data_IF_474346877079
#
_entry.id   IF_474346877079
#
_cell.length_a   1.000
_cell.length_b   1.000
_cell.length_c   1.000
_cell.angle_alpha   90.00
_cell.angle_beta   90.00
_cell.angle_gamma   90.00
#
_symmetry.space_group_name_H-M   'P 1'
#
loop_
_entity.id
_entity.type
_entity.pdbx_description
1 polymer ?
#
# COMPACT_ATOMS: atom_id res chain seq x y z
N UNK A 1 7.13 -1.48 -17.16
CA UNK A 1 6.56 -1.15 -18.43
C UNK A 1 5.76 0.35 -17.78
N UNK A 2 5.96 1.22 -18.77
CA UNK A 2 5.03 2.41 -18.39
C UNK A 2 3.77 2.62 -19.42
N UNK A 3 2.57 2.98 -18.79
CA UNK A 3 1.57 3.15 -19.29
C UNK A 3 1.59 4.36 -20.49
N UNK A 4 0.87 4.40 -21.66
CA UNK A 4 1.18 5.14 -22.86
C UNK A 4 0.69 6.81 -22.11
N UNK A 5 0.49 7.69 -22.59
CA UNK A 5 0.90 8.91 -22.20
C UNK A 5 -1.19 9.33 -21.71
N UNK A 6 -1.47 8.89 -22.74
CA UNK A 6 -3.40 9.00 -22.46
C UNK A 6 -3.38 8.87 -21.40
N UNK A 7 -3.26 7.83 -20.49
CA UNK A 7 -3.83 7.24 -19.65
C UNK A 7 -3.38 8.66 -18.15
N UNK A 8 -2.38 9.29 -18.71
CA UNK A 8 -2.47 10.62 -17.66
C UNK A 8 -4.15 11.24 -17.58
N UNK A 9 -4.50 11.35 -18.70
CA UNK A 9 -5.80 12.28 -19.17
C UNK A 9 -6.60 11.14 -18.17
N UNK A 10 -6.84 10.25 -18.99
CA UNK A 10 -7.78 9.35 -17.77
C UNK A 10 -7.88 9.17 -16.71
N UNK A 11 -6.69 9.26 -16.22
CA UNK A 11 -6.26 9.02 -14.96
C UNK A 11 -6.92 10.25 -13.92
N UNK A 12 -6.44 11.52 -14.63
CA UNK A 12 -7.36 12.94 -13.95
C UNK A 12 -8.80 12.84 -14.07
N UNK A 13 -9.29 12.75 -15.40
CA UNK A 13 -10.63 12.17 -15.43
C UNK A 13 -11.52 11.18 -14.46
N UNK A 14 -10.75 10.18 -14.15
CA UNK A 14 -11.13 9.95 -13.32
C UNK A 14 -10.96 10.37 -11.23
N UNK A 15 -9.92 10.89 -11.11
CA UNK A 15 -9.62 10.82 -10.04
C UNK A 15 -10.32 12.35 -9.32
N UNK A 16 -10.64 13.07 -10.59
CA UNK A 16 -11.42 14.01 -10.09
C UNK A 16 -12.67 14.19 -9.83
N UNK A 17 -13.42 13.14 -10.46
CA UNK A 17 -15.20 13.42 -9.93
C UNK A 17 -15.15 12.16 -9.03
N UNK A 18 -14.00 11.52 -8.47
CA UNK A 18 -13.92 10.34 -7.53
C UNK A 18 -13.92 11.11 -6.26
N UNK A 19 -13.34 11.96 -6.55
CA UNK A 19 -12.47 12.78 -4.87
C UNK A 19 -13.85 13.86 -4.56
N UNK A 20 -14.39 14.40 -5.69
CA UNK A 20 -15.72 14.73 -5.84
C UNK A 20 -17.15 14.17 -5.20
N UNK A 21 -17.18 13.10 -5.39
CA UNK A 21 -18.31 11.71 -4.92
C UNK A 21 -17.73 11.04 -3.63
N UNK A 22 -16.77 10.87 -3.45
CA UNK A 22 -15.85 10.43 -1.89
C UNK A 22 -16.15 11.67 -0.94
N UNK A 23 -15.75 12.72 -0.93
CA UNK A 23 -16.10 14.19 -0.55
C UNK A 23 -17.11 14.29 0.15
N UNK A 24 -18.55 14.29 -1.32
CA UNK A 24 -19.87 14.27 -0.94
C UNK A 24 -20.30 13.18 -0.58
N UNK A 25 -20.02 11.92 -0.41
CA UNK A 25 -20.53 10.83 0.25
C UNK A 25 -20.38 10.50 1.75
N UNK A 26 -18.86 11.04 2.31
CA UNK A 26 -18.08 11.26 3.32
C UNK A 26 -18.82 12.55 4.22
N UNK A 27 -19.10 13.45 3.48
CA UNK A 27 -18.86 14.62 4.90
C UNK A 27 -20.62 15.58 4.02
N UNK A 28 -21.68 14.72 3.10
CA UNK A 28 -22.41 15.36 3.03
C UNK A 28 -23.72 14.37 2.50
N UNK A 29 -23.57 13.19 3.26
CA UNK A 29 -24.47 12.01 2.93
C UNK A 29 -24.93 11.76 1.65
N UNK A 30 -24.37 12.03 0.94
CA UNK A 30 -24.17 11.97 -0.53
C UNK A 30 -24.52 10.55 -1.28
N UNK A 31 -25.32 10.21 -2.01
CA UNK A 31 -25.80 8.70 -2.40
C UNK A 31 -26.31 9.11 -2.83
N UNK A 32 -25.50 8.16 -4.61
CA UNK A 32 -25.68 7.68 -5.99
C UNK A 32 -27.22 6.98 -6.09
N UNK A 33 -28.22 7.01 -6.59
CA UNK A 33 -29.41 6.67 -6.42
C UNK A 33 -29.49 5.21 -7.07
N UNK A 34 -28.60 4.98 -8.35
CA UNK A 34 -28.80 4.10 -9.08
C UNK A 34 -27.68 2.86 -8.67
N UNK A 35 -26.98 2.80 -7.79
CA UNK A 35 -25.76 2.19 -6.81
C UNK A 35 -27.01 1.94 -6.00
N UNK A 36 -27.92 2.24 -5.51
CA UNK A 36 -29.61 1.93 -4.55
C UNK A 36 -29.48 0.61 -4.51
N UNK A 37 -29.30 -0.43 -4.23
CA UNK A 37 -29.92 -1.94 -4.52
C UNK A 37 -30.81 -2.37 -2.83
N UNK A 38 -32.10 -2.38 -2.96
CA UNK A 38 -33.58 -2.25 -2.55
C UNK A 38 -34.13 -3.49 -2.44
N UNK A 39 -33.18 -4.58 -2.96
CA UNK A 39 -33.43 -5.60 -3.55
C UNK A 39 -33.56 -7.40 -2.53
N UNK A 40 -33.98 -7.24 -1.28
CA UNK A 40 -34.25 -8.97 -0.62
C UNK A 40 -32.71 -8.94 -0.13
N UNK A 41 -33.46 -9.76 0.93
CA UNK A 41 -32.67 -10.57 1.87
C UNK A 41 -30.94 -11.74 1.24
N UNK A 42 -30.70 -10.85 1.12
CA UNK A 42 -29.34 -11.37 0.47
C UNK A 42 -28.56 -12.93 1.66
N UNK A 43 -28.62 -13.95 0.48
CA UNK A 43 -28.29 -15.56 1.29
C UNK A 43 -26.59 -15.80 0.85
N UNK A 44 -25.99 -15.97 1.49
CA UNK A 44 -24.51 -16.77 1.02
C UNK A 44 -23.63 -15.73 1.75
N UNK A 45 -22.45 -15.81 1.24
CA UNK A 45 -21.49 -15.17 1.74
C UNK A 45 -22.00 -13.56 1.22
N UNK A 46 -22.59 -13.41 0.20
CA UNK A 46 -23.02 -11.99 0.06
C UNK A 46 -24.43 -11.57 0.90
N UNK A 47 -24.74 -12.20 2.06
CA UNK A 47 -25.28 -11.78 2.85
C UNK A 47 -24.73 -10.97 3.87
N UNK A 48 -23.54 -10.62 3.76
CA UNK A 48 -23.15 -9.71 5.29
C UNK A 48 -22.88 -8.05 5.04
N UNK A 49 -23.35 -8.14 3.40
CA UNK A 49 -22.83 -6.77 2.72
C UNK A 49 -23.83 -5.81 3.18
N UNK A 50 -22.97 -4.65 3.64
CA UNK A 50 -23.44 -3.53 4.35
C UNK A 50 -24.21 -3.08 3.95
N UNK A 51 -24.36 -1.55 3.79
CA UNK A 51 -25.54 -0.38 3.52
C UNK A 51 -25.87 -0.37 2.10
N UNK A 52 -27.13 0.19 1.69
CA UNK A 52 -27.95 -0.81 0.42
C UNK A 52 -26.93 0.11 -0.45
N UNK A 53 -26.46 0.90 -0.58
CA UNK A 53 -26.03 1.70 -1.50
C UNK A 53 -23.62 1.41 -1.73
N UNK A 54 -23.52 1.67 -3.00
CA UNK A 54 -22.13 0.84 -3.38
C UNK A 54 -21.04 2.66 -4.06
N UNK A 55 -21.22 3.66 -3.47
CA UNK A 55 -21.27 4.88 -3.94
C UNK A 55 -19.58 5.63 -3.73
N UNK A 56 -19.27 4.63 -2.25
CA UNK A 56 -18.07 4.76 -1.75
C UNK A 56 -17.15 3.62 -2.51
N UNK A 57 -17.40 2.21 -2.74
CA UNK A 57 -16.87 1.87 -3.64
C UNK A 57 -16.01 2.13 -4.85
N UNK A 58 -17.39 2.18 -5.46
CA UNK A 58 -16.91 3.16 -6.66
C UNK A 58 -16.32 4.47 -6.69
N UNK A 59 -16.34 5.32 -5.86
CA UNK A 59 -15.47 6.37 -5.57
C UNK A 59 -13.88 5.62 -5.09
N UNK A 60 -14.09 5.04 -4.48
CA UNK A 60 -12.46 4.39 -3.83
C UNK A 60 -11.79 3.73 -5.11
N UNK A 61 -12.68 2.81 -5.96
CA UNK A 61 -12.11 1.86 -6.92
C UNK A 61 -12.02 3.46 -8.22
N UNK A 62 -12.57 4.18 -8.52
CA UNK A 62 -11.61 5.34 -9.16
C UNK A 62 -10.22 6.07 -8.85
N UNK A 63 -10.77 6.37 -8.13
CA UNK A 63 -9.89 7.11 -7.33
C UNK A 63 -8.53 6.37 -7.16
N UNK A 64 -8.39 5.35 -6.99
CA UNK A 64 -7.24 4.29 -6.94
C UNK A 64 -6.96 4.23 -8.52
N UNK A 65 -7.52 3.37 -9.38
CA UNK A 65 -7.58 3.83 -10.47
C UNK A 65 -6.93 4.70 -11.13
N UNK A 66 -7.31 6.10 -11.13
CA UNK A 66 -7.10 7.38 -11.80
C UNK A 66 -5.37 7.73 -11.06
N UNK A 67 -5.39 7.18 -9.84
CA UNK A 67 -4.07 7.60 -9.36
C UNK A 67 -3.15 6.60 -9.78
N UNK A 68 -2.94 5.69 -10.07
CA UNK A 68 -2.44 4.17 -10.55
C UNK A 68 -1.95 4.89 -12.21
N UNK A 69 -3.09 5.71 -12.76
CA UNK A 69 -2.87 5.64 -14.65
C UNK A 69 -2.17 6.79 -14.10
N UNK A 70 -1.95 8.21 -13.38
CA UNK A 70 -1.73 9.31 -13.57
C UNK A 70 -0.08 9.00 -13.11
N UNK A 71 0.02 8.09 -12.01
CA UNK A 71 1.08 7.72 -11.71
C UNK A 71 2.35 6.75 -12.30
N UNK A 72 1.69 5.61 -13.28
CA UNK A 72 2.33 4.92 -14.12
C UNK A 72 2.20 5.59 -15.85
N UNK A 73 1.77 6.52 -15.84
CA UNK A 73 1.81 7.30 -17.43
C UNK A 73 3.41 8.10 -17.99
N UNK A 74 3.37 7.57 -18.98
CA UNK A 74 5.25 8.32 -19.79
C UNK A 74 4.44 9.60 -19.92
N UNK A 75 6.07 9.99 -19.62
CA UNK A 75 5.60 11.82 -19.80
C UNK A 75 6.37 12.06 -21.29
N UNK A 76 6.31 13.70 -21.67
CA UNK A 76 6.50 13.30 -22.86
C UNK A 76 7.92 12.78 -23.84
N UNK A 77 8.70 13.23 -22.68
CA UNK A 77 10.48 13.10 -22.81
C UNK A 77 10.70 12.55 -21.35
N UNK A 78 10.00 10.74 -21.55
CA UNK A 78 10.67 9.78 -20.77
C UNK A 78 11.95 9.19 -21.23
N UNK A 79 13.11 9.29 -20.12
CA UNK A 79 14.49 8.63 -20.35
C UNK A 79 14.23 7.48 -19.18
N UNK A 80 15.43 6.74 -19.19
CA UNK A 80 15.85 5.80 -18.77
C UNK A 80 16.44 6.80 -16.69
N UNK A 81 16.92 7.68 -16.88
CA UNK A 81 16.61 8.73 -15.73
C UNK A 81 15.08 8.75 -14.90
N UNK A 82 14.25 9.61 -15.80
CA UNK A 82 13.22 9.46 -14.77
C UNK A 82 12.11 8.57 -14.28
N UNK A 83 12.51 7.19 -15.35
CA UNK A 83 11.75 5.58 -15.01
C UNK A 83 12.72 5.39 -13.42
N UNK A 84 13.65 5.25 -13.74
CA UNK A 84 14.31 4.86 -12.58
C UNK A 84 14.29 6.14 -11.00
N UNK A 85 13.76 7.40 -11.09
CA UNK A 85 13.06 8.48 -10.45
C UNK A 85 11.84 7.93 -10.01
N UNK A 86 10.91 7.56 -10.67
CA UNK A 86 9.70 7.21 -10.94
C UNK A 86 9.68 5.94 -9.82
N UNK A 87 10.29 4.97 -10.05
CA UNK A 87 10.02 3.77 -9.57
C UNK A 87 10.78 3.80 -8.05
N UNK A 88 11.98 4.81 -8.01
CA UNK A 88 12.81 4.67 -6.50
C UNK A 88 11.76 5.95 -5.67
N UNK A 89 10.91 6.94 -6.50
CA UNK A 89 9.93 7.33 -5.30
C UNK A 89 8.63 6.56 -5.20
N UNK A 90 8.18 5.65 -5.71
CA UNK A 90 7.60 4.92 -5.52
C UNK A 90 8.21 3.81 -4.19
N UNK A 91 9.34 3.43 -3.96
CA UNK A 91 9.79 2.20 -3.43
C UNK A 91 9.77 3.14 -1.85
N UNK A 92 10.22 4.50 -2.17
CA UNK A 92 10.13 5.94 -1.25
C UNK A 92 8.83 5.88 -0.69
N UNK A 93 7.79 6.40 -1.17
CA UNK A 93 6.63 6.09 -0.68
C UNK A 93 5.90 5.39 0.09
N UNK A 94 6.36 3.82 -0.33
CA UNK A 94 6.07 2.76 0.44
C UNK A 94 6.60 2.19 1.90
N UNK A 95 8.14 2.90 1.97
CA UNK A 95 8.92 3.18 3.22
C UNK A 95 7.80 3.90 4.19
N UNK A 96 7.99 5.60 3.91
CA UNK A 96 7.71 6.62 4.32
C UNK A 96 6.50 6.21 4.89
N UNK A 97 4.97 5.57 3.47
CA UNK A 97 3.92 5.65 3.81
C UNK A 97 3.87 4.16 5.52
N UNK A 98 4.77 3.35 5.57
CA UNK A 98 4.95 2.50 6.75
C UNK A 98 5.33 2.83 8.39
N UNK A 99 6.10 3.23 7.88
CA UNK A 99 6.78 4.29 8.78
C UNK A 99 5.83 5.29 9.00
N UNK A 100 5.17 6.01 8.85
CA UNK A 100 4.00 7.15 9.03
C UNK A 100 3.16 6.16 9.91
N UNK A 101 2.31 5.02 9.08
CA UNK A 101 1.36 4.14 9.48
C UNK A 101 1.91 3.91 11.08
N UNK A 102 3.06 2.93 11.37
CA UNK A 102 3.65 2.53 12.24
C UNK A 102 3.69 3.27 13.71
N UNK A 103 4.13 4.58 13.33
CA UNK A 103 3.88 5.55 14.28
C UNK A 103 2.77 6.23 14.63
N UNK A 104 1.80 6.05 13.74
CA UNK A 104 0.52 6.53 14.40
C UNK A 104 -0.68 5.27 14.65
N UNK A 105 -0.08 4.20 14.67
CA UNK A 105 -0.58 3.00 14.82
C UNK A 105 -0.49 3.07 16.74
N UNK A 106 0.99 2.85 16.85
CA UNK A 106 1.83 3.29 18.48
C UNK A 106 1.36 4.69 19.18
N UNK A 107 1.18 5.76 18.34
CA UNK A 107 0.83 6.63 18.98
C UNK A 107 -1.01 6.76 18.96
N UNK A 108 -1.82 5.95 18.68
CA UNK A 108 -2.97 5.89 19.24
C UNK A 108 -3.17 4.70 20.06
N UNK A 109 -2.33 3.64 19.92
CA UNK A 109 -2.77 2.85 21.02
C UNK A 109 -1.92 3.37 22.09
N UNK A 110 -1.15 4.21 22.56
CA UNK A 110 -0.58 4.22 23.35
C UNK A 110 -1.20 5.09 24.31
N UNK A 111 -2.28 5.73 23.88
CA UNK A 111 -3.42 6.33 24.67
C UNK A 111 -2.75 8.16 24.99
N UNK A 112 -1.65 8.41 24.26
CA UNK A 112 -1.36 9.48 24.58
C UNK A 112 -2.18 10.66 24.20
N UNK A 113 -2.85 10.47 23.14
CA UNK A 113 -3.84 11.26 22.62
C UNK A 113 -5.11 10.83 22.98
N UNK A 114 -5.49 11.55 24.22
CA UNK A 114 -6.55 11.52 25.25
C UNK A 114 -7.60 12.18 24.80
N UNK A 115 -8.28 12.46 23.43
CA UNK A 115 -8.78 13.32 22.96
C UNK A 115 -10.44 12.66 23.16
N UNK A 116 -10.89 13.46 23.77
CA UNK A 116 -12.51 13.65 24.17
C UNK A 116 -13.47 13.04 23.11
N UNK A 117 -12.95 14.03 22.05
CA UNK A 117 -13.55 14.09 21.11
C UNK A 117 -13.53 12.15 20.08
N UNK A 118 -12.54 11.63 20.87
CA UNK A 118 -12.02 10.20 19.72
C UNK A 118 -13.05 9.14 21.00
N UNK A 119 -13.37 9.47 21.98
CA UNK A 119 -13.90 8.62 23.17
C UNK A 119 -15.75 8.50 22.40
N UNK A 120 -16.02 9.80 21.73
CA UNK A 120 -17.64 9.52 21.09
C UNK A 120 -17.86 8.38 20.24
N UNK A 121 -16.67 7.85 19.31
CA UNK A 121 -16.86 6.91 18.42
C UNK A 121 -15.64 6.06 18.26
N UNK A 122 -15.80 4.51 18.80
CA UNK A 122 -15.38 3.64 19.23
C UNK A 122 -14.22 3.28 18.49
N UNK A 123 -13.76 3.78 16.92
CA UNK A 123 -13.14 3.61 16.17
C UNK A 123 -12.66 4.37 15.22
N UNK A 124 -12.98 5.84 15.34
CA UNK A 124 -13.07 6.87 13.76
C UNK A 124 -11.30 7.11 13.41
N UNK A 125 -9.97 7.05 14.50
CA UNK A 125 -9.16 7.29 13.61
C UNK A 125 -8.27 5.74 13.23
N UNK A 126 -8.79 4.59 13.75
CA UNK A 126 -8.12 3.87 13.16
C UNK A 126 -9.12 3.44 11.82
N UNK A 127 -10.21 3.37 11.47
CA UNK A 127 -11.47 3.80 10.27
C UNK A 127 -10.00 4.57 9.43
N UNK A 128 -10.41 6.15 10.34
CA UNK A 128 -9.75 6.73 8.91
C UNK A 128 -7.94 6.90 8.28
N UNK A 129 -6.93 6.19 9.27
CA UNK A 129 -6.03 5.45 9.08
C UNK A 129 -5.97 4.56 7.93
N UNK A 130 -6.31 3.55 8.15
CA UNK A 130 -7.37 2.01 7.74
C UNK A 130 -8.18 2.78 5.99
N UNK A 131 -8.96 3.80 5.79
CA UNK A 131 -9.66 4.07 4.78
C UNK A 131 -8.91 4.94 3.70
N UNK A 132 -7.70 5.45 3.98
CA UNK A 132 -6.57 6.23 3.80
C UNK A 132 -5.57 6.24 2.96
N UNK A 133 -5.17 4.82 3.90
CA UNK A 133 -3.91 4.42 3.91
C UNK A 133 -3.12 4.19 1.71
N UNK A 134 -3.88 3.94 1.31
CA UNK A 134 -3.94 3.29 -0.37
C UNK A 134 -4.17 4.74 -1.28
N UNK A 135 -4.68 5.89 -0.64
CA UNK A 135 -4.59 6.66 -1.27
C UNK A 135 -3.52 7.66 -1.54
N UNK A 136 -2.99 7.50 -0.06
CA UNK A 136 -1.78 8.26 0.62
C UNK A 136 -0.69 7.96 0.00
N UNK A 137 -0.47 6.64 -0.02
CA UNK A 137 0.89 5.97 -0.63
C UNK A 137 0.99 6.74 -1.98
N UNK A 138 -0.43 6.05 -2.74
CA UNK A 138 0.05 7.15 -4.43
C UNK A 138 -0.16 8.85 -4.36
N UNK A 139 -0.50 9.59 -3.62
CA UNK A 139 -0.56 11.00 -3.43
C UNK A 139 1.31 11.00 -2.86
N UNK A 140 1.72 10.38 -2.30
CA UNK A 140 2.63 10.63 -1.30
C UNK A 140 4.25 10.37 -2.48
N UNK A 141 3.91 9.39 -3.35
CA UNK A 141 4.51 8.60 -4.19
C UNK A 141 4.45 9.93 -5.66
N UNK A 142 3.44 10.42 -6.22
CA UNK A 142 3.12 11.25 -7.11
C UNK A 142 3.80 12.49 -6.70
N UNK A 143 3.68 13.36 -5.79
CA UNK A 143 4.38 14.38 -4.76
C UNK A 143 5.50 14.02 -4.44
N UNK A 144 5.95 13.09 -4.15
CA UNK A 144 7.98 12.90 -4.32
C UNK A 144 8.00 12.99 -5.85
N UNK A 145 7.84 12.13 -6.91
CA UNK A 145 7.86 11.86 -8.21
C UNK A 145 8.18 13.27 -8.99
N UNK A 146 7.12 14.06 -8.66
CA UNK A 146 7.33 15.23 -9.42
C UNK A 146 7.79 16.24 -9.02
N UNK A 147 8.57 16.55 -7.21
CA UNK A 147 9.16 16.77 -6.66
C UNK A 147 10.84 16.74 -7.20
N UNK A 148 10.92 15.49 -7.20
CA UNK A 148 11.68 15.55 -7.91
C UNK A 148 12.69 15.41 -9.23
N UNK A 149 11.39 15.45 -10.28
CA UNK A 149 11.19 15.68 -11.39
C UNK A 149 11.47 17.21 -11.44
N UNK A 150 11.13 18.23 -10.96
CA UNK A 150 10.84 19.31 -11.24
C UNK A 150 12.10 20.01 -11.07
N UNK A 151 12.75 19.37 -9.45
CA UNK A 151 13.98 19.61 -9.07
C UNK A 151 15.33 19.44 -9.82
N UNK A 152 15.07 18.95 -11.00
CA UNK A 152 15.71 18.05 -11.53
C UNK A 152 17.20 17.41 -10.96
N UNK A 153 16.58 16.55 -9.92
CA UNK A 153 17.72 15.96 -9.12
C UNK A 153 17.62 14.42 -9.60
N UNK A 154 18.86 13.90 -9.70
CA UNK A 154 19.44 12.70 -9.67
C UNK A 154 18.25 11.94 -8.78
N UNK A 155 18.23 10.45 -8.91
CA UNK A 155 17.56 9.64 -8.01
C UNK A 155 17.94 9.68 -7.02
N UNK A 156 18.03 9.62 -6.02
CA UNK A 156 19.08 9.76 -4.55
C UNK A 156 18.76 8.41 -4.65
N UNK A 157 20.26 7.78 -3.92
CA UNK A 157 20.98 6.14 -3.28
C UNK A 157 20.08 6.35 -2.60
N UNK A 158 19.28 5.26 -2.60
CA UNK A 158 18.33 4.53 -1.52
C UNK A 158 19.13 4.53 -0.22
N UNK A 159 19.13 4.62 0.72
CA UNK A 159 20.19 4.62 2.09
C UNK A 159 19.41 3.38 2.67
N UNK A 160 20.21 2.42 2.53
CA UNK A 160 20.01 0.58 3.42
C UNK A 160 20.25 0.85 5.06
N UNK A 161 19.64 -0.05 5.62
CA UNK A 161 20.01 -0.25 6.56
C UNK A 161 20.99 -1.72 6.26
N UNK A 162 22.12 -1.10 6.94
CA UNK A 162 23.42 -1.92 6.67
C UNK A 162 23.78 -2.51 8.12
N UNK A 163 22.88 -2.38 9.40
CA UNK A 163 23.15 -2.94 10.82
C UNK A 163 22.88 -4.49 11.10
N UNK A 164 23.85 -5.08 10.81
CA UNK A 164 23.50 -6.94 10.54
C UNK A 164 22.36 -7.25 11.60
N UNK A 165 22.94 -6.90 13.07
CA UNK A 165 21.96 -7.56 13.96
C UNK A 165 20.68 -7.19 13.96
N UNK A 166 20.64 -6.01 13.73
CA UNK A 166 19.13 -5.33 13.71
C UNK A 166 18.02 -5.76 12.64
N UNK A 167 18.85 -5.88 11.43
CA UNK A 167 18.38 -6.74 10.02
C UNK A 167 17.76 -7.94 10.81
N UNK A 168 18.29 -8.60 11.14
CA UNK A 168 18.51 -10.47 11.74
C UNK A 168 17.42 -10.64 12.90
N UNK A 169 17.18 -9.78 13.80
CA UNK A 169 16.63 -9.43 14.63
C UNK A 169 15.18 -9.07 13.57
N UNK A 170 14.76 -8.18 12.59
CA UNK A 170 14.13 -7.82 12.57
C UNK A 170 13.26 -8.96 11.46
N UNK A 171 14.44 -9.81 10.86
CA UNK A 171 13.81 -10.85 10.09
C UNK A 171 13.38 -11.68 11.06
N UNK A 172 14.10 -11.70 12.19
CA UNK A 172 13.28 -13.49 12.97
C UNK A 172 11.78 -12.77 13.66
N UNK A 173 11.91 -11.68 13.81
CA UNK A 173 10.81 -10.92 14.65
C UNK A 173 9.58 -11.44 13.80
N UNK A 174 9.71 -10.70 12.42
CA UNK A 174 8.92 -10.97 11.33
C UNK A 174 8.45 -12.45 11.20
N UNK A 175 9.24 -13.37 10.86
CA UNK A 175 9.04 -14.88 11.24
C UNK A 175 8.10 -15.09 11.92
N UNK A 176 8.58 -15.04 13.46
CA UNK A 176 7.85 -15.19 14.62
C UNK A 176 6.48 -14.98 14.56
N UNK A 177 6.09 -13.43 14.11
CA UNK A 177 4.89 -12.78 14.23
C UNK A 177 3.91 -13.33 12.87
N UNK A 178 4.78 -13.35 11.75
CA UNK A 178 3.96 -14.34 10.37
C UNK A 178 3.45 -15.68 10.72
N UNK A 179 4.17 -16.33 11.78
CA UNK A 179 3.57 -17.72 12.32
C UNK A 179 2.79 -17.82 13.17
N UNK A 180 2.69 -16.55 14.16
CA UNK A 180 1.95 -16.16 15.38
C UNK A 180 0.73 -15.90 14.75
N UNK A 181 0.32 -14.85 13.76
CA UNK A 181 -0.72 -14.10 13.25
C UNK A 181 -1.59 -15.70 11.89
N UNK A 182 -0.70 -16.31 11.54
CA UNK A 182 -1.33 -17.47 10.81
C UNK A 182 -1.84 -18.37 11.69
N UNK A 183 -1.01 -18.97 13.06
CA UNK A 183 -1.44 -20.10 14.28
C UNK A 183 -2.88 -19.54 14.89
N UNK A 184 -2.83 -18.34 14.91
CA UNK A 184 -4.18 -17.73 15.42
C UNK A 184 -5.56 -17.80 14.01
N UNK A 185 -4.99 -17.87 13.33
CA UNK A 185 -6.07 -17.29 11.96
C UNK A 185 -6.30 -18.95 11.80
N UNK A 186 -5.82 -19.97 12.07
CA UNK A 186 -5.88 -21.63 12.14
C UNK A 186 -6.73 -22.05 13.35
N UNK A 187 -7.01 -20.69 14.40
CA UNK A 187 -7.78 -21.35 15.91
C UNK A 187 -6.67 -21.91 16.34
N UNK A 188 -5.19 -22.41 16.14
CA UNK A 188 -4.38 -23.11 16.59
C UNK A 188 -3.91 -22.76 18.12
N UNK A 189 -4.28 -21.30 18.30
CA UNK A 189 -3.17 -20.70 19.17
C UNK A 189 -4.39 -19.30 19.64
N UNK A 190 -4.65 -18.81 21.03
CA UNK A 190 -5.67 -18.05 21.52
C UNK A 190 -4.90 -16.86 21.44
N UNK A 191 -6.10 -16.03 20.62
CA UNK A 191 -6.00 -14.70 20.53
C UNK A 191 -6.12 -14.18 21.88
N UNK A 192 -5.43 -13.45 22.52
CA UNK A 192 -4.93 -12.04 23.51
C UNK A 192 -4.62 -11.10 22.74
N UNK A 193 -3.38 -11.05 21.86
CA UNK A 193 -2.51 -10.12 21.49
C UNK A 193 -2.71 -10.26 19.79
N UNK A 194 -2.95 -10.34 19.06
CA UNK A 194 -2.78 -10.38 17.81
C UNK A 194 -2.94 -9.10 17.02
N UNK A 195 -3.19 -7.49 18.01
CA UNK A 195 -3.82 -6.42 17.38
C UNK A 195 -1.84 -6.18 17.77
N UNK A 196 -1.63 -6.06 18.67
CA UNK A 196 -0.31 -5.51 19.11
C UNK A 196 0.77 -6.48 18.27
N UNK A 197 0.82 -7.89 17.53
CA UNK A 197 1.56 -8.45 16.91
C UNK A 197 1.76 -7.87 15.38
N UNK A 198 0.50 -7.00 15.00
CA UNK A 198 1.18 -6.55 13.77
C UNK A 198 1.21 -5.14 13.92
N UNK A 199 1.35 -4.19 15.16
CA UNK A 199 2.65 -3.69 15.46
C UNK A 199 3.74 -3.12 15.26
N UNK A 200 3.85 -4.82 15.64
CA UNK A 200 5.44 -4.77 15.62
C UNK A 200 5.99 -5.53 14.23
N UNK A 201 4.96 -6.34 13.95
CA UNK A 201 5.41 -6.48 12.36
C UNK A 201 5.27 -5.57 11.29
N UNK A 202 4.58 -4.19 11.35
CA UNK A 202 5.11 -3.70 10.41
C UNK A 202 6.40 -2.78 10.24
N UNK A 203 6.68 -2.11 11.60
CA UNK A 203 8.26 -1.55 11.34
C UNK A 203 9.32 -3.14 11.09
N UNK A 204 9.04 -4.11 11.78
CA UNK A 204 9.85 -5.31 11.51
C UNK A 204 9.91 -5.67 10.27
N UNK A 205 9.34 -5.59 9.48
CA UNK A 205 9.31 -5.69 7.55
C UNK A 205 9.67 -4.50 7.01
N UNK A 206 9.68 -3.80 7.33
CA UNK A 206 9.72 -2.40 6.76
C UNK A 206 11.66 -2.56 7.39
N UNK A 207 11.49 -2.60 8.19
CA UNK A 207 13.65 -2.79 8.26
C UNK A 207 14.18 -4.14 7.68
N UNK A 208 13.40 -5.18 6.97
CA UNK A 208 13.90 -6.35 6.36
C UNK A 208 13.59 -5.66 4.79
N UNK A 209 12.62 -5.12 4.34
CA UNK A 209 12.35 -4.27 3.21
C UNK A 209 13.87 -3.21 3.05
N UNK A 210 13.75 -2.22 3.79
CA UNK A 210 15.11 -1.25 3.82
C UNK A 210 16.65 -1.89 4.05
N UNK A 211 16.57 -2.91 4.69
CA UNK A 211 17.69 -3.79 4.37
C UNK A 211 18.39 -4.40 2.74
N UNK A 212 20.39 -3.85 3.08
CA UNK A 212 20.89 -4.20 1.77
C UNK A 212 22.41 -3.96 2.36
N UNK A 213 23.12 -4.30 1.12
CA UNK A 213 24.34 -4.19 1.32
C UNK A 213 24.89 -2.91 0.64
N UNK A 214 25.42 -1.87 1.16
CA UNK A 214 25.61 -0.84 0.39
C UNK A 214 26.78 -1.02 -0.80
N UNK A 215 27.69 -1.91 -0.50
CA UNK A 215 28.86 -2.49 -1.52
C UNK A 215 28.32 -2.73 -3.15
N UNK A 216 27.21 -3.59 -2.69
CA UNK A 216 26.31 -4.53 -3.86
C UNK A 216 25.47 -3.48 -4.54
N UNK A 217 25.04 -2.47 -3.89
CA UNK A 217 23.48 -1.47 -3.87
C UNK A 217 23.23 -1.18 -5.25
N UNK A 218 24.35 -0.83 -5.96
CA UNK A 218 23.57 -0.61 -7.69
C UNK A 218 23.60 -1.71 -8.88
N UNK A 219 24.23 -2.86 -8.41
CA UNK A 219 23.48 -4.11 -9.03
C UNK A 219 22.01 -4.76 -8.52
N UNK A 220 21.88 -4.44 -7.55
CA UNK A 220 20.69 -4.98 -6.66
C UNK A 220 18.99 -3.84 -6.73
N UNK A 221 19.80 -2.64 -6.41
CA UNK A 221 18.51 -1.62 -7.08
C UNK A 221 17.45 -1.67 -8.10
N UNK A 222 18.31 -1.87 -9.23
CA UNK A 222 16.65 -2.30 -10.59
C UNK A 222 16.14 -3.73 -10.41
N UNK A 223 16.47 -4.55 -8.99
CA UNK A 223 15.58 -5.82 -8.95
C UNK A 223 14.43 -5.11 -7.87
N UNK A 224 14.77 -4.66 -7.12
CA UNK A 224 14.48 -3.97 -5.65
C UNK A 224 13.56 -3.04 -5.81
N UNK A 225 13.21 -2.22 -7.18
CA UNK A 225 12.71 -1.40 -8.09
C UNK A 225 11.58 -1.99 -8.37
N UNK A 226 11.39 -3.10 -9.39
CA UNK A 226 10.71 -3.86 -10.53
C UNK A 226 10.13 -4.54 -8.71
N UNK A 227 10.75 -5.26 -7.95
CA UNK A 227 10.19 -6.19 -7.50
C UNK A 227 8.57 -5.06 -6.29
N UNK A 228 9.26 -4.03 -5.87
CA UNK A 228 8.18 -2.77 -5.14
C UNK A 228 7.49 -2.71 -6.18
N UNK A 229 6.92 -2.40 -7.49
CA UNK A 229 6.13 -1.87 -8.39
C UNK A 229 5.58 -3.32 -8.74
N UNK A 230 5.49 -3.97 -8.44
CA UNK A 230 4.90 -5.31 -9.16
C UNK A 230 4.13 -5.69 -7.62
N UNK A 231 4.86 -5.46 -6.55
CA UNK A 231 3.97 -5.82 -5.15
C UNK A 231 2.94 -4.55 -4.67
N UNK A 232 3.02 -3.43 -5.54
CA UNK A 232 2.47 -2.96 -5.26
C UNK A 232 0.88 -2.59 -6.36
N UNK A 233 1.57 -3.14 -7.25
CA UNK A 233 0.62 -3.60 -8.39
C UNK A 233 -0.26 -4.65 -7.93
N UNK A 234 -0.15 -5.66 -7.46
CA UNK A 234 -0.74 -6.97 -6.97
C UNK A 234 -1.43 -6.73 -5.63
N UNK A 235 -0.95 -6.28 -4.78
CA UNK A 235 -1.69 -5.56 -3.84
C UNK A 235 -3.08 -4.68 -3.90
N UNK A 236 -2.65 -3.70 -5.07
CA UNK A 236 -3.51 -3.14 -5.45
C UNK A 236 -4.86 -3.64 -5.96
N UNK A 237 -4.38 -4.24 -6.55
CA UNK A 237 -5.32 -5.20 -7.74
C UNK A 237 -6.18 -5.96 -6.57
N UNK A 238 -5.87 -6.53 -5.66
CA UNK A 238 -6.45 -7.59 -5.06
C UNK A 238 -7.59 -6.85 -3.91
N UNK A 239 -7.03 -5.28 -3.68
CA UNK A 239 -7.78 -4.42 -2.29
C UNK A 239 -8.82 -4.09 -3.33
N UNK A 240 -9.03 -3.87 -4.50
CA UNK A 240 -10.14 -3.60 -5.52
C UNK A 240 -10.87 -4.84 -5.41
N UNK A 241 -10.66 -6.02 -5.62
CA UNK A 241 -11.12 -7.03 -5.48
C UNK A 241 -12.20 -7.18 -4.49
N UNK A 242 -11.45 -7.29 -3.32
CA UNK A 242 -12.09 -7.01 -2.28
C UNK A 242 -12.87 -5.74 -1.52
N UNK A 243 -12.69 -4.78 -2.09
CA UNK A 243 -13.54 -4.02 -1.81
C UNK A 243 -14.93 -3.94 -2.20
N UNK A 244 -14.87 -4.65 -2.92
CA UNK A 244 -16.53 -5.75 -3.82
C UNK A 244 -16.67 -6.45 -3.26
N UNK A 245 -16.14 -7.06 -2.11
CA UNK A 245 -16.31 -8.56 -1.66
C UNK A 245 -16.83 -8.85 -0.44
N UNK A 246 -15.91 -7.33 0.64
CA UNK A 246 -16.35 -7.72 1.86
C UNK A 246 -16.80 -6.22 2.21
N UNK A 247 -17.52 -6.64 3.56
CA UNK A 247 -18.07 -5.66 4.10
C UNK A 247 -18.03 -5.66 5.53
N UNK A 248 -18.72 -4.38 6.09
CA UNK A 248 -18.69 -4.09 7.54
C UNK A 248 -17.16 -4.29 8.31
N UNK A 249 -16.97 -4.95 9.44
CA UNK A 249 -15.93 -5.11 10.52
C UNK A 249 -14.77 -5.61 9.50
N UNK A 250 -15.19 -7.07 8.82
CA UNK A 250 -14.59 -8.28 8.15
C UNK A 250 -13.60 -6.78 7.16
N UNK A 251 -14.04 -5.74 6.41
CA UNK A 251 -13.35 -4.79 5.67
C UNK A 251 -12.70 -4.02 6.12
N UNK A 252 -12.63 -3.97 7.37
CA UNK A 252 -11.21 -3.11 8.05
C UNK A 252 -10.51 -4.04 8.27
N UNK A 253 -10.95 -5.39 8.71
CA UNK A 253 -9.72 -6.34 8.89
C UNK A 253 -8.66 -6.64 7.72
N UNK A 254 -9.46 -6.63 6.39
CA UNK A 254 -8.86 -6.28 4.90
C UNK A 254 -8.09 -5.39 5.05
N UNK A 255 -8.67 -4.23 5.27
CA UNK A 255 -7.47 -3.20 5.01
C UNK A 255 -6.24 -3.17 5.35
N UNK A 256 -6.45 -3.60 7.19
CA UNK A 256 -5.57 -3.44 8.23
C UNK A 256 -4.38 -4.41 7.32
N UNK A 257 -4.64 -5.36 6.58
CA UNK A 257 -3.72 -6.65 6.12
C UNK A 257 -3.47 -6.22 5.01
N UNK A 258 -4.23 -5.26 4.26
CA UNK A 258 -3.56 -4.29 2.89
C UNK A 258 -2.09 -3.77 3.29
N UNK A 259 -2.36 -2.77 4.61
CA UNK A 259 -0.84 -2.48 4.90
C UNK A 259 0.05 -2.90 4.90
N UNK A 260 0.16 -4.46 5.82
CA UNK A 260 1.57 -4.84 5.68
C UNK A 260 1.37 -5.45 4.31
N UNK A 261 0.47 -5.90 3.33
CA UNK A 261 0.97 -6.84 2.36
C UNK A 261 1.62 -6.13 1.49
N UNK A 262 2.20 -4.95 0.93
CA UNK A 262 3.12 -4.48 0.17
C UNK A 262 4.37 -4.88 0.34
N UNK A 263 5.23 -4.15 2.04
CA UNK A 263 6.01 -4.92 2.42
C UNK A 263 6.39 -6.74 2.42
N UNK A 264 4.98 -7.94 2.29
CA UNK A 264 4.91 -8.70 2.42
C UNK A 264 5.29 -9.50 1.48
N UNK A 265 4.61 -9.06 0.07
CA UNK A 265 4.83 -9.32 -1.13
C UNK A 265 6.08 -9.03 -2.04
N UNK A 266 6.72 -7.87 -1.66
CA UNK A 266 7.91 -7.31 -1.79
C UNK A 266 9.38 -8.74 -1.46
N UNK A 267 8.97 -9.08 -0.58
CA UNK A 267 9.81 -9.95 0.05
C UNK A 267 10.44 -11.14 -0.52
N UNK A 268 9.73 -12.04 -0.55
CA UNK A 268 9.62 -12.91 -1.86
C UNK A 268 9.68 -12.98 -2.99
N UNK A 269 9.51 -11.84 -3.69
CA UNK A 269 9.36 -11.50 -5.23
C UNK A 269 10.97 -11.32 -5.24
N UNK A 270 11.08 -10.12 -4.56
CA UNK A 270 12.23 -9.49 -4.63
C UNK A 270 13.73 -10.58 -4.32
N UNK A 271 13.63 -11.84 -3.54
CA UNK A 271 14.80 -12.63 -3.66
C UNK A 271 14.28 -13.88 -4.55
N UNK A 272 13.43 -13.67 -5.33
CA UNK A 272 12.82 -14.84 -6.61
C UNK A 272 13.10 -13.65 -7.88
N UNK A 273 13.36 -12.76 -7.93
CA UNK A 273 13.69 -12.23 -8.89
C UNK A 273 15.63 -11.95 -9.02
N UNK A 274 16.20 -11.68 -7.81
CA UNK A 274 17.42 -11.76 -7.34
C UNK A 274 18.16 -13.47 -7.58
N UNK A 275 17.50 -14.48 -7.31
CA UNK A 275 18.16 -15.89 -8.13
C UNK A 275 17.86 -16.08 -9.38
N UNK A 276 16.98 -15.41 -9.87
CA UNK A 276 17.01 -15.67 -11.54
C UNK A 276 17.66 -14.58 -12.28
N UNK A 277 18.36 -14.01 -11.50
CA UNK A 277 19.07 -12.66 -12.15
C UNK A 277 20.68 -13.55 -11.97
N UNK A 278 21.14 -14.21 -10.71
CA UNK A 278 22.28 -15.10 -10.99
C UNK A 278 22.24 -16.63 -11.78
N UNK A 279 21.42 -16.65 -12.29
CA UNK A 279 21.49 -17.77 -13.76
C UNK A 279 21.38 -17.50 -14.97
N UNK A 280 21.74 -15.78 -14.80
CA UNK A 280 21.54 -15.88 -16.02
C UNK A 280 23.12 -14.56 -16.51
N UNK A 281 23.77 -15.09 -15.86
CA UNK A 281 25.85 -14.18 -16.21
C UNK A 281 26.37 -13.90 -17.35
N UNK A 282 25.34 -12.96 -17.99
CA UNK A 282 25.55 -12.28 -19.53
C UNK A 282 24.68 -11.69 -20.12
N UNK A 283 23.48 -11.24 -19.49
CA UNK A 283 22.48 -10.66 -19.94
C UNK A 283 22.27 -9.24 -18.94
N UNK A 284 22.44 -8.40 -19.50
CA UNK A 284 22.56 -6.61 -18.93
C UNK A 284 21.28 -6.55 -18.92
N UNK A 285 20.25 -6.71 -18.12
CA UNK A 285 18.87 -6.23 -18.30
C UNK A 285 18.39 -4.35 -18.81
N UNK A 286 18.14 -4.11 -19.82
CA UNK A 286 17.43 -3.29 -19.92
C UNK A 286 16.62 -2.68 -19.87
N UNK A 287 16.42 -1.96 -18.95
CA UNK A 287 14.85 -0.95 -18.68
C UNK A 287 14.08 -0.58 -19.84
N UNK A 288 14.04 -1.12 -20.80
CA UNK A 288 13.50 -1.07 -22.25
C UNK A 288 12.04 -1.70 -21.81
#
# INVERSE_FOLDING_TARGET
MLLPRYFKFIGFFLVIPSLVIGVLFEFADYVIPFLNYHGGRRRGAMAAIGDHNMTDEIATTLLIFGLFFIGLSKLKNENDQTLKLRLSALFWAVLVEGVSESALLIVFNSGLFQIDFIQQYDTPVLVFINNNNLVILFITYLLRFYYLYYCNKQSPKPYYISFRPLVLAAKAITIILLTYILGASLDLIKIKALDYAIFILLPAILIWVGSGDQTKGELIEPIRLKAMLISVGFNYSLFIVLTWAVYGINYLAVQYISMASVPLLFIPLFYWLKSRQKSQPGVTVSLS
#
